data_IF_609125002870
#
_entry.id   IF_609125002870
#
_cell.length_a   1.000
_cell.length_b   1.000
_cell.length_c   1.000
_cell.angle_alpha   90.00
_cell.angle_beta   90.00
_cell.angle_gamma   90.00
#
_symmetry.space_group_name_H-M   'P 1'
#
loop_
_entity.id
_entity.type
_entity.pdbx_description
1 polymer ?
#
# COMPACT_ATOMS: atom_id res chain seq x y z
N UNK A 1 -7.77 -0.56 -18.20
CA UNK A 1 -7.76 -1.15 -17.10
C UNK A 1 -6.55 -1.09 -16.41
N UNK A 2 -5.53 0.04 -15.82
CA UNK A 2 -4.06 0.53 -15.08
C UNK A 2 -4.03 -1.35 -14.82
N UNK A 3 -2.70 -1.67 -14.98
CA UNK A 3 -2.73 -3.28 -14.23
C UNK A 3 -2.49 -3.32 -12.87
N UNK A 4 -2.44 -3.98 -12.00
CA UNK A 4 -2.63 -3.38 -10.30
C UNK A 4 -0.88 -3.61 -10.11
N UNK A 5 -0.35 -2.54 -9.26
CA UNK A 5 0.34 -2.90 -9.01
C UNK A 5 1.58 -4.07 -8.23
N UNK A 6 0.66 -4.97 -7.73
CA UNK A 6 1.04 -5.98 -7.39
C UNK A 6 0.19 -7.05 -8.15
N UNK A 7 1.16 -8.23 -8.19
CA UNK A 7 1.07 -9.20 -8.48
C UNK A 7 0.37 -10.57 -7.65
N UNK A 8 -1.10 -10.73 -7.88
CA UNK A 8 -2.16 -11.55 -7.64
C UNK A 8 -1.94 -12.80 -7.67
N UNK A 9 -1.57 -13.39 -6.42
CA UNK A 9 -1.79 -15.32 -6.73
C UNK A 9 -2.46 -15.94 -6.33
N UNK A 10 -4.07 -15.98 -6.43
CA UNK A 10 -5.18 -16.50 -6.88
C UNK A 10 -5.76 -16.85 -5.50
N UNK A 11 -4.84 -16.82 -4.41
CA UNK A 11 -5.28 -17.59 -2.58
C UNK A 11 -6.28 -16.93 -1.69
N UNK A 12 -6.13 -15.45 -2.07
CA UNK A 12 -7.52 -15.17 -1.47
C UNK A 12 -8.49 -14.09 -2.19
N UNK A 13 -10.00 -13.96 -1.25
CA UNK A 13 -10.54 -13.14 -2.00
C UNK A 13 -10.47 -11.65 -1.40
N UNK A 14 -10.71 -11.09 -2.40
CA UNK A 14 -10.37 -9.26 -2.35
C UNK A 14 -11.44 -8.31 -3.39
N UNK A 15 -11.76 -7.22 -2.98
CA UNK A 15 -12.39 -6.60 -3.51
C UNK A 15 -11.07 -5.63 -4.34
N UNK A 16 -10.98 -4.78 -5.79
CA UNK A 16 -10.02 -4.10 -6.53
C UNK A 16 -10.88 -2.97 -6.26
N UNK A 17 -10.20 -1.91 -5.59
CA UNK A 17 -10.66 -0.45 -5.55
C UNK A 17 -9.98 0.98 -6.18
N UNK A 18 -10.53 1.93 -6.89
CA UNK A 18 -9.32 2.83 -6.85
C UNK A 18 -8.25 3.19 -5.85
N UNK A 19 -7.40 3.44 -6.60
CA UNK A 19 -6.10 3.96 -5.30
C UNK A 19 -6.75 5.31 -5.05
N UNK A 20 -7.49 6.04 -4.23
CA UNK A 20 -7.95 7.76 -3.97
C UNK A 20 -7.25 7.40 -2.60
N UNK A 21 -7.66 6.33 -2.08
CA UNK A 21 -7.53 6.81 -0.21
C UNK A 21 -5.87 6.39 0.24
N UNK A 22 -5.82 7.35 1.12
CA UNK A 22 -4.12 7.60 1.76
C UNK A 22 -4.06 6.89 3.38
N UNK A 23 -3.42 5.99 3.62
CA UNK A 23 -3.51 5.10 4.84
C UNK A 23 -1.98 5.33 5.58
N UNK A 24 -2.24 6.22 6.83
CA UNK A 24 -1.14 6.06 7.94
C UNK A 24 -0.76 4.70 8.28
N UNK A 25 0.27 3.70 8.24
CA UNK A 25 0.69 2.50 8.38
C UNK A 25 2.06 2.98 9.19
N UNK A 26 2.11 2.18 10.47
CA UNK A 26 3.56 2.04 11.35
C UNK A 26 4.09 0.68 10.87
N UNK A 27 5.33 0.47 10.94
CA UNK A 27 5.94 -0.25 10.24
C UNK A 27 7.03 -0.61 10.96
N UNK A 28 8.20 -1.38 11.17
CA UNK A 28 9.26 -1.62 11.56
C UNK A 28 10.53 -1.29 10.61
N UNK A 29 10.30 -1.79 9.90
CA UNK A 29 11.73 -2.05 8.80
C UNK A 29 10.95 -2.25 7.42
N UNK A 30 12.07 -2.26 6.03
CA UNK A 30 11.46 -2.69 4.85
C UNK A 30 12.16 -4.23 4.60
N UNK A 31 11.31 -5.21 3.96
CA UNK A 31 11.62 -6.26 3.48
C UNK A 31 13.01 -5.93 2.79
N UNK A 32 13.79 -6.85 2.59
CA UNK A 32 14.84 -6.91 1.45
C UNK A 32 13.37 -7.02 -0.19
N UNK A 33 12.26 -7.39 -0.21
CA UNK A 33 11.50 -7.57 -1.64
C UNK A 33 10.33 -6.09 -1.59
N UNK A 34 11.19 -5.31 -0.55
CA UNK A 34 10.05 -3.75 -0.58
C UNK A 34 8.78 -3.89 -0.04
N UNK A 35 8.57 -4.76 0.99
CA UNK A 35 7.39 -5.02 1.89
C UNK A 35 7.47 -4.60 3.01
N UNK A 36 6.83 -3.79 3.74
CA UNK A 36 6.62 -3.43 5.11
C UNK A 36 6.67 -4.85 5.70
N UNK A 37 7.69 -4.57 7.61
CA UNK A 37 7.42 -5.71 8.08
C UNK A 37 7.26 -5.39 9.06
N UNK A 38 6.01 -6.39 9.54
CA UNK A 38 5.33 -5.96 11.12
C UNK A 38 4.73 -4.61 10.99
N UNK A 39 3.71 -4.38 9.80
CA UNK A 39 2.86 -3.52 9.45
C UNK A 39 1.65 -3.23 10.28
N UNK A 40 1.15 -2.33 10.82
CA UNK A 40 -0.18 -1.71 11.78
C UNK A 40 -0.86 -0.51 10.98
N UNK A 41 -2.02 -0.79 10.62
CA UNK A 41 -2.93 0.10 10.21
C UNK A 41 -3.38 1.34 11.47
N UNK A 42 -3.20 2.84 11.12
CA UNK A 42 -3.36 3.50 12.32
C UNK A 42 -4.59 4.38 11.82
N UNK A 43 -4.87 4.89 10.66
CA UNK A 43 -6.07 5.48 9.88
C UNK A 43 -6.11 5.82 8.67
N UNK A 44 -6.96 6.45 8.01
CA UNK A 44 -7.07 6.92 6.96
C UNK A 44 -6.71 8.85 6.88
N UNK A 45 -5.50 8.78 6.28
CA UNK A 45 -5.61 10.30 5.64
C UNK A 45 -6.60 11.23 5.28
N UNK A 46 -7.20 12.31 5.37
CA UNK A 46 -7.69 13.15 5.13
C UNK A 46 -6.90 12.85 3.35
N UNK A 47 -7.29 13.25 2.31
CA UNK A 47 -7.23 13.18 1.38
C UNK A 47 -5.88 14.45 1.00
N UNK A 48 -5.27 14.29 1.74
CA UNK A 48 -3.77 15.52 1.69
C UNK A 48 -3.23 15.42 0.11
N UNK A 49 -3.31 16.52 -0.53
CA UNK A 49 -2.42 16.75 -2.03
C UNK A 49 -1.29 16.43 -1.86
N UNK A 50 -0.64 16.21 -1.12
CA UNK A 50 0.61 16.08 -0.68
C UNK A 50 1.07 14.28 -0.58
N UNK A 51 0.45 13.71 -1.87
CA UNK A 51 0.52 12.33 -1.90
C UNK A 51 1.78 12.00 -2.53
N UNK A 52 2.81 12.16 -2.16
CA UNK A 52 4.45 11.47 -2.77
C UNK A 52 4.47 10.28 -2.60
N UNK A 53 4.81 9.51 -4.00
CA UNK A 53 4.61 8.11 -4.47
C UNK A 53 6.03 8.34 -4.07
N UNK A 54 6.40 7.05 -2.69
CA UNK A 54 8.05 7.32 -2.79
C UNK A 54 8.36 5.89 -3.36
N UNK A 55 9.04 5.96 -4.28
CA UNK A 55 9.41 4.43 -4.66
C UNK A 55 10.78 3.98 -4.59
N UNK A 56 10.88 2.86 -3.99
CA UNK A 56 11.87 1.70 -3.53
C UNK A 56 13.05 1.28 -4.62
N UNK A 57 13.74 2.25 -4.81
CA UNK A 57 15.38 1.53 -5.61
C UNK A 57 15.32 -0.31 -5.61
#
# INVERSE_FOLDING_TARGET
>A
MKKPSVEYSGRRKYIWVKPTQVAEVEYRAWTHDGKLRQSSYKGLREADENSEIYQIE
#
